data_IF_909678360273
#
_entry.id   IF_909678360273
#
_cell.length_a   1.000
_cell.length_b   1.000
_cell.length_c   1.000
_cell.angle_alpha   90.00
_cell.angle_beta   90.00
_cell.angle_gamma   90.00
#
_symmetry.space_group_name_H-M   'P 1'
#
loop_
_entity.id
_entity.type
_entity.pdbx_description
1 polymer ?
#
# COMPACT_ATOMS: atom_id res chain seq x y z
N UNK A 1 3.43 -41.94 19.55
CA UNK A 1 2.22 -42.28 21.05
C UNK A 1 2.83 -41.42 22.50
N UNK A 2 2.38 -41.17 23.09
CA UNK A 2 2.75 -40.37 24.70
C UNK A 2 3.14 -38.73 24.46
N UNK A 3 2.49 -37.69 25.00
CA UNK A 3 1.45 -37.52 26.14
C UNK A 3 0.86 -35.95 26.11
N UNK A 4 -0.26 -35.66 25.90
CA UNK A 4 -0.97 -34.50 26.34
C UNK A 4 -1.29 -35.01 27.73
N UNK A 5 -0.80 -33.97 28.55
CA UNK A 5 -1.09 -33.74 29.96
C UNK A 5 -1.23 -31.98 30.43
N UNK A 6 -2.40 -31.71 30.86
CA UNK A 6 -2.60 -30.66 32.28
C UNK A 6 -2.99 -29.27 31.90
N UNK A 7 -4.63 -29.63 32.25
CA UNK A 7 -5.39 -28.44 32.42
C UNK A 7 -5.06 -27.35 33.11
N UNK A 8 -4.90 -26.23 33.42
CA UNK A 8 -5.34 -25.36 34.72
C UNK A 8 -6.30 -24.36 34.29
N UNK A 9 -7.42 -24.70 34.62
CA UNK A 9 -7.90 -24.16 36.18
C UNK A 9 -8.11 -22.82 36.25
N UNK A 10 -9.70 -22.31 36.01
CA UNK A 10 -9.72 -20.68 36.67
C UNK A 10 -9.56 -20.54 37.40
N UNK A 11 -9.34 -18.99 37.59
CA UNK A 11 -9.63 -17.71 38.36
C UNK A 11 -8.94 -16.85 38.37
N UNK A 12 -9.95 -15.88 37.38
CA UNK A 12 -10.13 -14.68 37.83
C UNK A 12 -11.59 -13.96 37.35
N UNK A 13 -12.13 -13.55 38.71
CA UNK A 13 -12.89 -12.59 38.78
C UNK A 13 -13.34 -12.70 40.29
N UNK A 14 -13.40 -11.93 40.96
CA UNK A 14 -14.40 -11.49 42.75
C UNK A 14 -13.60 -10.41 42.65
N UNK A 15 -14.12 -9.34 42.94
CA UNK A 15 -14.29 -8.25 43.56
C UNK A 15 -14.98 -6.63 43.37
N UNK A 16 -16.27 -7.20 44.21
CA UNK A 16 -16.80 -6.34 44.79
C UNK A 16 -17.24 -5.03 43.47
N UNK A 17 -18.53 -4.69 43.01
CA UNK A 17 -19.20 -3.41 42.60
C UNK A 17 -20.00 -3.56 43.92
N UNK A 18 -19.29 -2.23 44.90
CA UNK A 18 -20.34 -1.86 46.25
C UNK A 18 -21.59 -1.02 45.64
N UNK A 19 -22.58 -1.25 45.97
CA UNK A 19 -23.94 0.05 46.83
C UNK A 19 -24.16 0.69 45.52
N UNK A 20 -25.44 0.71 45.18
CA UNK A 20 -26.45 1.63 46.02
C UNK A 20 -27.67 1.34 45.34
N UNK A 21 -28.59 0.96 46.19
CA UNK A 21 -29.93 0.66 45.93
C UNK A 21 -31.09 1.61 46.35
N UNK A 22 -31.26 2.44 45.82
CA UNK A 22 -33.02 3.29 46.49
C UNK A 22 -32.42 4.64 46.92
N UNK A 23 -33.09 5.44 46.48
CA UNK A 23 -34.76 5.98 46.08
C UNK A 23 -35.02 7.45 45.76
N UNK A 24 -35.69 8.01 45.33
CA UNK A 24 -37.05 8.81 45.77
C UNK A 24 -37.21 9.89 44.29
N UNK A 25 -38.11 10.16 43.86
CA UNK A 25 -38.98 10.81 42.97
C UNK A 25 -38.97 12.40 42.35
N UNK A 26 -39.17 12.16 41.54
CA UNK A 26 -39.58 13.09 40.21
C UNK A 26 -38.93 15.02 40.12
N UNK A 27 -39.59 15.95 39.28
CA UNK A 27 -40.10 15.52 38.10
C UNK A 27 -38.97 15.93 36.75
N UNK A 28 -39.46 15.73 35.45
CA UNK A 28 -39.63 16.39 34.12
C UNK A 28 -38.91 17.13 33.46
N UNK A 29 -37.74 16.83 33.42
CA UNK A 29 -37.19 17.68 31.86
C UNK A 29 -37.27 17.26 30.66
N UNK A 30 -38.33 17.73 29.87
CA UNK A 30 -38.42 17.48 28.38
C UNK A 30 -37.01 17.37 27.69
N UNK A 31 -36.32 16.73 27.44
CA UNK A 31 -35.19 16.35 26.41
C UNK A 31 -35.87 15.81 25.52
N UNK A 32 -36.05 16.60 24.18
CA UNK A 32 -36.56 16.11 23.23
C UNK A 32 -34.86 14.95 22.90
N UNK A 33 -34.78 14.09 22.93
CA UNK A 33 -34.13 13.18 21.84
C UNK A 33 -34.41 13.55 21.15
N UNK A 34 -33.38 14.62 20.64
CA UNK A 34 -32.58 14.60 18.85
C UNK A 34 -31.49 13.91 18.41
N UNK A 35 -32.09 12.38 18.67
CA UNK A 35 -31.44 11.51 17.67
C UNK A 35 -30.58 11.94 16.64
N UNK A 36 -29.67 12.79 16.81
CA UNK A 36 -28.34 13.11 15.63
C UNK A 36 -27.81 11.32 15.62
N UNK A 37 -28.56 10.61 14.86
CA UNK A 37 -27.93 9.25 14.48
C UNK A 37 -26.58 9.53 14.28
N UNK A 38 -25.36 9.81 15.01
CA UNK A 38 -24.19 10.04 14.64
C UNK A 38 -23.65 8.14 14.31
N UNK A 39 -24.22 8.30 12.91
CA UNK A 39 -23.57 6.99 12.05
C UNK A 39 -22.56 6.16 12.77
N UNK A 40 -22.30 5.39 13.53
CA UNK A 40 -21.08 4.93 14.06
C UNK A 40 -20.49 5.02 12.39
N UNK A 41 -19.18 5.70 12.59
CA UNK A 41 -18.59 5.37 11.41
C UNK A 41 -17.56 4.27 11.92
N UNK A 42 -17.74 3.23 11.08
CA UNK A 42 -17.34 2.14 11.10
C UNK A 42 -15.81 2.30 10.80
N UNK A 43 -14.78 2.02 11.18
CA UNK A 43 -13.44 2.53 10.83
C UNK A 43 -13.14 1.13 9.70
N UNK A 44 -13.43 1.35 8.52
CA UNK A 44 -13.00 0.47 7.37
C UNK A 44 -11.17 0.54 7.28
N UNK A 45 -10.55 1.20 7.38
CA UNK A 45 -9.58 2.30 6.82
C UNK A 45 -8.28 0.89 6.67
N UNK A 46 -8.26 0.18 7.56
CA UNK A 46 -7.13 -0.96 8.47
C UNK A 46 -7.63 -1.98 6.33
N UNK A 47 -9.20 -2.58 6.64
CA UNK A 47 -9.17 -3.70 5.65
C UNK A 47 -9.04 -3.07 4.01
N UNK A 48 -9.38 -1.50 4.07
CA UNK A 48 -9.47 -0.87 2.70
C UNK A 48 -8.07 -0.21 2.23
N UNK A 49 -7.40 -0.54 3.12
CA UNK A 49 -5.68 0.01 3.06
C UNK A 49 -5.15 -1.66 2.67
N UNK A 50 -5.72 -2.44 3.31
CA UNK A 50 -4.67 -4.15 3.20
C UNK A 50 -5.21 -4.55 1.26
N UNK A 51 -6.73 -3.99 1.09
CA UNK A 51 -7.20 -4.37 0.07
C UNK A 51 -6.75 -3.95 -1.39
N UNK A 52 -6.31 -2.23 -0.99
CA UNK A 52 -5.58 -1.62 -2.24
C UNK A 52 -4.43 -1.74 -2.66
N UNK A 53 -3.50 -2.64 -1.10
CA UNK A 53 -1.87 -2.69 -1.48
C UNK A 53 -2.14 -4.26 -2.55
N UNK A 54 -3.26 -4.73 -2.03
CA UNK A 54 -3.36 -6.27 -3.24
C UNK A 54 -3.60 -6.09 -4.11
N UNK A 55 -4.54 -5.27 -4.13
CA UNK A 55 -4.42 -4.60 -5.77
C UNK A 55 -3.09 -3.29 -6.21
N UNK A 56 -2.50 -2.95 -5.79
CA UNK A 56 -1.08 -2.41 -6.56
C UNK A 56 -0.43 -3.54 -6.74
N UNK A 57 -0.04 -4.67 -6.06
CA UNK A 57 1.00 -6.08 -5.75
C UNK A 57 0.07 -6.53 -7.39
N UNK A 58 -1.32 -6.79 -7.38
CA UNK A 58 -1.53 -7.48 -8.52
C UNK A 58 -1.51 -6.73 -9.84
N UNK A 59 -1.78 -5.58 -10.02
CA UNK A 59 -1.00 -4.10 -10.98
C UNK A 59 0.02 -4.41 -11.64
N UNK A 60 1.18 -4.25 -10.64
CA UNK A 60 2.72 -4.67 -10.74
C UNK A 60 2.86 -5.67 -11.81
N UNK A 61 2.56 -7.28 -11.00
CA UNK A 61 2.48 -8.48 -11.51
C UNK A 61 2.07 -8.15 -13.01
N UNK A 62 0.33 -8.02 -13.16
CA UNK A 62 0.01 -7.44 -14.37
C UNK A 62 0.46 -6.79 -15.68
N UNK A 63 0.82 -6.16 -15.23
CA UNK A 63 2.22 -5.31 -16.24
C UNK A 63 3.11 -5.47 -16.63
N UNK A 64 3.96 -6.21 -15.57
CA UNK A 64 5.07 -7.32 -15.71
C UNK A 64 4.79 -8.72 -16.97
N UNK A 65 3.69 -8.82 -16.33
CA UNK A 65 3.29 -10.16 -17.77
C UNK A 65 2.93 -9.54 -18.43
N UNK A 66 1.84 -8.69 -18.76
CA UNK A 66 1.68 -7.94 -19.93
C UNK A 66 3.00 -7.76 -20.95
N UNK A 67 4.27 -6.88 -20.59
CA UNK A 67 5.13 -6.81 -20.90
C UNK A 67 5.77 -8.21 -21.49
N UNK A 68 5.55 -8.73 -20.99
CA UNK A 68 6.72 -10.00 -21.16
C UNK A 68 5.62 -10.89 -22.00
N UNK A 69 4.72 -10.91 -22.02
CA UNK A 69 3.56 -11.56 -22.89
C UNK A 69 4.32 -11.14 -24.47
N UNK A 70 3.83 -9.81 -25.09
CA UNK A 70 4.31 -8.68 -25.91
C UNK A 70 5.48 -9.11 -26.17
N UNK A 71 6.65 -9.01 -25.02
CA UNK A 71 8.00 -9.44 -26.16
C UNK A 71 8.58 -10.64 -26.46
N UNK A 72 7.51 -11.88 -25.89
CA UNK A 72 7.30 -13.36 -26.10
C UNK A 72 6.87 -13.48 -27.34
N UNK A 73 5.95 -12.95 -27.66
CA UNK A 73 4.90 -12.68 -28.86
C UNK A 73 6.06 -12.12 -30.42
N UNK A 74 6.82 -11.02 -30.21
CA UNK A 74 7.44 -10.14 -30.67
C UNK A 74 8.39 -11.51 -31.51
N UNK A 75 9.21 -12.13 -30.68
CA UNK A 75 9.80 -12.95 -31.05
C UNK A 75 10.94 -12.25 -31.49
N UNK A 76 11.73 -13.13 -32.48
CA UNK A 76 12.84 -11.99 -33.54
C UNK A 76 12.60 -10.61 -34.12
N UNK A 77 11.52 -10.20 -34.03
CA UNK A 77 10.97 -8.72 -34.65
C UNK A 77 11.51 -7.69 -32.99
N UNK A 78 11.61 -8.50 -32.12
CA UNK A 78 12.09 -7.72 -30.89
C UNK A 78 13.53 -6.90 -31.01
N UNK A 79 14.17 -7.67 -32.07
CA UNK A 79 15.58 -7.08 -32.39
C UNK A 79 15.26 -6.09 -32.67
N UNK A 80 14.47 -5.46 -33.75
CA UNK A 80 14.76 -4.20 -34.44
C UNK A 80 14.35 -3.29 -32.92
N UNK A 81 14.43 -2.31 -32.41
CA UNK A 81 14.37 -1.22 -30.86
C UNK A 81 13.34 -0.48 -30.97
N UNK A 82 13.13 -0.23 -32.83
CA UNK A 82 11.78 0.98 -32.85
C UNK A 82 10.58 -0.21 -32.61
N UNK A 83 10.42 -1.27 -32.96
CA UNK A 83 9.21 -2.42 -33.38
C UNK A 83 9.20 -2.72 -31.37
N UNK A 84 10.22 -2.98 -30.84
CA UNK A 84 10.41 -3.33 -29.83
C UNK A 84 9.33 -2.08 -28.94
N UNK A 85 9.90 -0.84 -28.73
CA UNK A 85 9.62 0.18 -28.22
C UNK A 85 8.28 0.82 -28.28
N UNK A 86 7.78 0.75 -29.18
CA UNK A 86 6.10 0.66 -29.43
C UNK A 86 5.38 -0.50 -29.74
N UNK A 87 5.59 -1.81 -29.44
CA UNK A 87 5.39 -2.97 -28.65
C UNK A 87 4.77 -2.46 -27.14
N UNK A 88 5.90 -2.16 -26.67
CA UNK A 88 5.93 -2.40 -25.12
C UNK A 88 4.97 -0.93 -24.85
N UNK A 89 5.34 0.36 -25.52
CA UNK A 89 4.49 1.45 -25.56
C UNK A 89 2.77 1.35 -25.56
N UNK A 90 2.30 0.49 -26.57
CA UNK A 90 1.43 0.61 -26.78
C UNK A 90 0.34 -0.72 -25.75
N UNK A 91 1.66 -2.02 -25.28
CA UNK A 91 1.03 -2.73 -24.19
C UNK A 91 1.17 -2.06 -22.92
N UNK A 92 1.52 -1.05 -22.90
CA UNK A 92 1.43 -0.38 -21.09
C UNK A 92 0.22 0.34 -21.33
N UNK A 93 -0.01 1.07 -22.38
CA UNK A 93 -0.77 1.81 -22.45
C UNK A 93 -2.63 1.51 -22.55
N UNK A 94 -2.15 -0.02 -23.43
CA UNK A 94 -3.39 -0.65 -22.97
C UNK A 94 -3.80 -1.25 -21.32
N UNK A 95 -2.06 -1.94 -20.45
CA UNK A 95 -2.58 -2.56 -19.36
C UNK A 95 -3.32 -1.36 -18.44
N UNK A 96 -2.58 -0.13 -18.87
CA UNK A 96 -3.18 0.81 -17.99
C UNK A 96 -5.04 1.52 -17.83
N UNK A 97 -5.10 1.51 -19.39
CA UNK A 97 -6.89 1.14 -18.97
C UNK A 97 -7.11 -0.09 -18.70
N UNK A 98 -6.77 -0.96 -18.61
CA UNK A 98 -7.39 -2.10 -17.44
C UNK A 98 -7.16 -1.96 -16.34
N UNK A 99 -6.03 -1.49 -15.65
CA UNK A 99 -5.88 -1.08 -14.07
C UNK A 99 -7.07 -0.16 -13.95
N UNK A 100 -7.30 0.76 -14.70
CA UNK A 100 -8.56 2.04 -14.22
C UNK A 100 -9.97 1.49 -14.18
N UNK A 101 -9.77 0.53 -15.29
CA UNK A 101 -11.16 -0.57 -15.13
C UNK A 101 -11.46 -1.47 -13.43
N UNK A 102 -10.09 -1.70 -13.04
CA UNK A 102 -10.32 -3.09 -12.25
C UNK A 102 -10.26 -2.27 -10.86
N UNK A 103 -9.85 -0.81 -10.76
CA UNK A 103 -10.32 0.12 -9.73
C UNK A 103 -11.16 0.46 -9.43
N UNK A 104 -12.70 -0.03 -11.09
CA UNK A 104 -13.53 0.74 -10.16
C UNK A 104 -14.77 -0.20 -9.46
N UNK A 105 -13.87 -1.35 -9.29
CA UNK A 105 -14.14 -2.57 -8.68
C UNK A 105 -13.66 -2.38 -6.89
N UNK A 106 -12.90 -1.77 -6.85
CA UNK A 106 -12.60 -1.70 -5.51
C UNK A 106 -13.43 -0.42 -4.62
N UNK A 107 -14.05 -1.30 -4.34
CA UNK A 107 -15.05 -0.69 -2.72
C UNK A 107 -14.16 -0.05 -1.51
N UNK A 108 -13.83 0.86 -1.68
CA UNK A 108 -12.54 1.74 -0.36
C UNK A 108 -13.89 3.12 -0.03
N UNK A 109 -13.91 2.73 1.03
CA UNK A 109 -14.76 3.78 2.24
C UNK A 109 -13.84 4.32 3.37
N UNK A 110 -13.13 4.26 3.55
CA UNK A 110 -11.76 5.27 4.17
C UNK A 110 -11.49 6.40 2.75
N UNK A 111 -11.48 7.55 4.05
CA UNK A 111 -11.15 8.83 2.73
C UNK A 111 -10.13 8.81 2.22
N UNK A 112 -8.81 8.62 3.54
CA UNK A 112 -7.23 8.54 3.18
C UNK A 112 -7.13 7.36 1.90
N UNK A 113 -7.69 6.64 2.11
CA UNK A 113 -7.23 5.34 1.29
C UNK A 113 -7.97 5.02 -0.39
N UNK A 114 -9.22 5.93 0.05
CA UNK A 114 -10.12 6.76 -1.03
C UNK A 114 -8.82 7.60 -1.98
N UNK A 115 -8.66 8.93 -1.57
CA UNK A 115 -7.55 9.69 -1.59
C UNK A 115 -5.86 9.24 -2.45
N UNK A 116 -5.47 8.08 -2.00
CA UNK A 116 -4.59 7.81 -2.02
C UNK A 116 -4.83 6.61 -3.57
N UNK A 117 -5.63 5.70 -3.53
CA UNK A 117 -5.81 5.22 -4.75
C UNK A 117 -6.27 6.16 -6.20
N UNK A 118 -7.32 7.48 -5.94
CA UNK A 118 -7.06 8.36 -6.67
C UNK A 118 -5.94 9.23 -7.39
N UNK A 119 -5.23 9.44 -6.40
CA UNK A 119 -3.58 9.52 -6.46
C UNK A 119 -3.17 8.66 -7.30
N UNK A 120 -2.63 7.73 -7.11
CA UNK A 120 -2.41 6.33 -7.76
C UNK A 120 -3.35 6.59 -9.66
N UNK A 121 -4.21 6.64 -9.51
CA UNK A 121 -4.79 6.08 -10.93
C UNK A 121 -4.80 7.93 -11.32
N UNK A 122 -4.40 9.08 -10.85
CA UNK A 122 -4.18 10.53 -11.76
C UNK A 122 -2.25 10.35 -12.15
N UNK A 123 -1.65 9.74 -11.17
CA UNK A 123 -0.32 9.49 -11.42
C UNK A 123 -0.30 8.46 -12.58
N UNK A 124 -0.96 7.32 -12.53
CA UNK A 124 -0.87 6.26 -13.69
C UNK A 124 -1.32 6.92 -15.25
N UNK A 125 -2.40 7.86 -15.07
CA UNK A 125 -2.98 8.32 -16.43
C UNK A 125 -1.83 9.29 -17.07
N UNK A 126 -1.32 10.46 -15.68
CA UNK A 126 -0.03 11.34 -16.09
C UNK A 126 1.20 10.45 -16.89
N UNK A 127 1.68 9.20 -16.06
CA UNK A 127 2.12 8.28 -16.97
C UNK A 127 2.34 8.01 -18.15
N UNK A 128 0.45 7.65 -18.65
CA UNK A 128 0.08 7.33 -20.04
C UNK A 128 0.27 8.56 -20.88
N UNK A 129 -0.08 9.91 -20.53
CA UNK A 129 -0.23 11.48 -20.94
C UNK A 129 1.61 11.62 -21.39
N UNK A 130 2.50 11.50 -20.37
CA UNK A 130 4.12 10.98 -20.67
C UNK A 130 4.39 10.73 -21.60
N UNK A 131 4.18 9.46 -21.82
CA UNK A 131 4.42 8.54 -22.52
C UNK A 131 4.23 9.12 -24.05
N UNK A 132 3.03 9.66 -24.43
CA UNK A 132 2.42 10.03 -25.79
C UNK A 132 3.04 11.20 -26.00
N UNK A 133 3.34 12.34 -25.01
CA UNK A 133 4.34 13.61 -25.20
C UNK A 133 5.74 12.91 -25.32
N UNK A 134 5.93 11.85 -24.97
CA UNK A 134 7.66 11.67 -24.97
C UNK A 134 7.75 11.25 -26.59
N UNK A 135 6.86 10.84 -27.41
CA UNK A 135 6.62 10.55 -28.60
C UNK A 135 6.29 11.61 -29.67
N UNK A 136 5.46 12.52 -29.28
CA UNK A 136 5.52 13.63 -29.91
C UNK A 136 7.00 14.62 -29.45
N UNK A 137 7.50 14.63 -28.93
CA UNK A 137 8.94 15.36 -28.54
C UNK A 137 10.38 14.08 -29.21
N UNK A 138 10.13 13.45 -29.47
CA UNK A 138 10.77 11.94 -30.01
C UNK A 138 10.09 12.70 -32.24
N UNK A 139 9.29 12.75 -32.47
CA UNK A 139 8.64 13.01 -33.92
C UNK A 139 9.07 14.60 -34.62
N UNK A 140 8.89 15.16 -33.56
CA UNK A 140 8.95 16.48 -33.43
C UNK A 140 9.43 17.85 -32.12
N UNK A 141 10.80 17.93 -32.17
CA UNK A 141 11.13 18.55 -31.13
C UNK A 141 11.00 19.77 -30.85
N UNK A 142 9.70 20.57 -30.67
CA UNK A 142 9.49 22.30 -30.31
C UNK A 142 9.61 22.14 -29.41
N UNK A 143 9.64 23.71 -29.16
CA UNK A 143 9.59 24.21 -27.30
C UNK A 143 8.67 24.18 -27.14
N UNK A 144 7.09 23.85 -27.37
CA UNK A 144 5.83 23.60 -26.94
C UNK A 144 5.81 21.85 -26.64
N UNK A 145 6.32 21.23 -27.17
CA UNK A 145 6.43 19.80 -27.30
C UNK A 145 7.55 19.64 -25.91
N UNK A 146 8.68 20.27 -25.43
CA UNK A 146 9.36 19.95 -24.47
C UNK A 146 8.41 20.70 -23.43
N UNK A 147 7.84 22.03 -23.27
CA UNK A 147 7.17 22.34 -22.42
C UNK A 147 6.41 21.62 -21.96
N UNK A 148 5.26 21.42 -22.89
CA UNK A 148 3.78 19.97 -22.12
C UNK A 148 4.72 19.26 -21.65
N UNK A 149 5.64 18.37 -21.78
CA UNK A 149 6.06 17.66 -21.21
C UNK A 149 7.08 17.83 -19.62
N UNK A 150 7.44 19.16 -19.65
CA UNK A 150 7.99 19.58 -18.79
C UNK A 150 6.80 19.80 -17.44
N UNK A 151 5.77 20.12 -17.76
CA UNK A 151 4.26 20.43 -17.47
C UNK A 151 3.90 19.13 -17.04
N UNK A 152 3.42 17.92 -17.62
CA UNK A 152 3.74 16.98 -17.07
C UNK A 152 4.21 16.70 -16.13
N UNK A 153 5.46 16.40 -16.23
CA UNK A 153 6.59 15.99 -15.30
C UNK A 153 6.49 16.52 -14.08
N UNK A 154 6.45 17.88 -14.00
CA UNK A 154 5.94 18.62 -12.36
C UNK A 154 4.57 18.25 -11.74
N UNK A 155 3.42 18.06 -13.02
CA UNK A 155 2.10 17.73 -11.51
C UNK A 155 2.37 16.26 -11.58
N UNK A 156 3.15 15.20 -11.99
CA UNK A 156 3.41 13.92 -11.93
C UNK A 156 4.44 13.87 -10.63
N UNK A 157 5.07 14.32 -10.07
CA UNK A 157 6.16 14.74 -9.07
C UNK A 157 5.25 15.57 -7.91
N UNK A 158 4.35 16.12 -8.22
CA UNK A 158 3.37 16.55 -7.51
C UNK A 158 2.70 15.77 -6.83
N UNK A 159 1.93 15.02 -7.66
CA UNK A 159 1.06 13.70 -7.25
C UNK A 159 2.19 12.64 -6.12
N UNK A 160 3.12 12.61 -6.71
CA UNK A 160 3.87 11.61 -6.19
C UNK A 160 4.18 12.00 -4.89
N UNK A 161 4.82 13.09 -4.32
CA UNK A 161 4.88 13.83 -2.93
C UNK A 161 3.42 13.72 -2.37
N UNK A 162 2.34 14.23 -3.19
CA UNK A 162 1.19 14.30 -2.28
C UNK A 162 0.96 12.58 -1.77
N UNK A 163 0.76 11.49 -2.72
CA UNK A 163 0.48 10.10 -2.33
C UNK A 163 1.41 9.40 -1.37
N UNK A 164 2.78 10.21 -1.55
CA UNK A 164 3.85 9.39 -0.82
C UNK A 164 3.37 9.63 0.99
N UNK A 165 3.12 10.78 1.30
CA UNK A 165 2.47 11.72 2.10
C UNK A 165 1.61 11.03 2.66
N UNK A 166 0.64 10.73 1.99
CA UNK A 166 -0.79 9.79 2.45
C UNK A 166 -0.52 8.73 2.99
N UNK A 167 0.68 7.86 1.95
CA UNK A 167 0.78 6.18 1.97
C UNK A 167 1.46 5.66 3.43
N UNK A 168 2.41 7.09 3.80
CA UNK A 168 2.97 7.19 4.80
C UNK A 168 2.62 7.33 6.08
N UNK A 169 1.75 8.06 6.14
CA UNK A 169 -0.02 7.90 7.27
C UNK A 169 -0.39 6.81 7.39
N UNK A 170 -1.01 6.31 6.09
CA UNK A 170 -1.57 5.05 6.05
C UNK A 170 -0.42 4.06 6.56
N UNK A 171 0.70 3.76 6.38
CA UNK A 171 1.43 2.48 6.93
C UNK A 171 1.90 2.69 8.63
N UNK A 172 2.08 4.17 8.83
CA UNK A 172 2.22 3.96 10.40
C UNK A 172 0.82 3.99 11.00
N UNK A 173 -0.57 4.28 10.32
CA UNK A 173 -1.67 3.80 11.41
C UNK A 173 -2.11 2.19 11.39
N UNK A 174 -1.78 1.41 9.70
CA UNK A 174 -2.30 0.22 9.40
C UNK A 174 -1.53 -0.82 9.45
N UNK A 175 -0.03 -0.28 9.00
CA UNK A 175 0.67 -1.27 9.13
C UNK A 175 1.59 -1.99 10.72
N UNK A 176 1.36 -3.46 11.18
CA UNK A 176 1.88 -3.48 12.27
C UNK A 176 3.73 -3.04 12.12
N UNK A 177 3.99 -2.41 13.14
CA UNK A 177 5.30 -2.08 13.89
C UNK A 177 6.61 -2.84 13.04
N UNK A 178 7.82 -2.30 12.40
CA UNK A 178 8.83 -3.33 11.92
C UNK A 178 9.08 -4.11 13.21
N UNK A 179 9.17 -5.43 12.89
CA UNK A 179 9.44 -6.36 14.23
C UNK A 179 11.19 -5.89 14.56
N UNK A 180 11.31 -5.45 15.92
CA UNK A 180 12.66 -5.25 15.86
C UNK A 180 13.57 -6.75 15.05
N UNK A 181 14.51 -6.72 14.12
CA UNK A 181 15.33 -7.86 13.39
C UNK A 181 16.03 -8.03 14.88
N UNK A 182 16.04 -9.60 14.91
CA UNK A 182 15.97 -10.15 16.11
C UNK A 182 17.42 -9.75 16.06
N UNK A 183 18.37 -9.16 17.41
CA UNK A 183 19.97 -9.21 18.03
C UNK A 183 20.49 -10.40 17.34
N UNK A 184 21.43 -10.03 15.72
CA UNK A 184 22.15 -11.45 15.24
C UNK A 184 22.95 -11.22 16.98
N UNK A 185 22.89 -12.01 17.99
CA UNK A 185 24.04 -11.86 19.07
C UNK A 185 24.83 -12.06 18.06
N UNK A 186 26.68 -11.05 18.55
CA UNK A 186 27.73 -10.94 18.19
C UNK A 186 28.25 -12.76 18.11
N UNK A 187 28.64 -13.24 17.10
CA UNK A 187 28.65 -14.23 16.68
C UNK A 187 30.11 -14.20 17.91
N UNK A 188 29.86 -15.27 18.83
CA UNK A 188 30.95 -15.76 19.40
C UNK A 188 32.14 -16.08 19.18
N UNK A 189 33.36 -15.47 18.83
CA UNK A 189 34.58 -15.10 18.39
C UNK A 189 35.17 -16.81 18.81
N UNK A 190 35.19 -17.88 18.31
CA UNK A 190 36.04 -18.94 19.04
C UNK A 190 37.35 -18.73 19.24
N UNK A 191 37.55 -19.42 20.87
CA UNK A 191 37.87 -19.24 21.76
C UNK A 191 39.47 -19.09 21.71
N UNK A 192 40.56 -18.11 21.49
CA UNK A 192 41.90 -18.62 20.78
C UNK A 192 42.68 -19.47 22.19
N UNK A 193 42.73 -20.71 21.67
CA UNK A 193 43.50 -21.86 22.26
C UNK A 193 45.03 -21.48 23.01
N UNK A 194 45.08 -21.58 24.02
CA UNK A 194 46.66 -20.85 24.14
C UNK A 194 47.60 -21.62 23.98
N UNK A 195 48.82 -20.65 23.40
CA UNK A 195 50.18 -21.18 23.31
C UNK A 195 51.03 -21.80 24.48
N UNK A 196 51.66 -22.99 23.24
CA UNK A 196 52.66 -23.70 24.70
C UNK A 196 53.57 -23.27 25.30
N UNK A 197 53.96 -22.95 26.04
CA UNK A 197 55.36 -22.70 26.63
C UNK A 197 56.26 -22.62 25.83
N UNK A 198 58.15 -22.06 25.81
CA UNK A 198 58.59 -22.55 25.32
C UNK A 198 59.90 -23.40 26.53
N UNK A 199 60.15 -24.67 26.52
CA UNK A 199 61.53 -25.19 27.69
C UNK A 199 62.32 -24.72 28.10
N UNK A 200 62.60 -24.43 28.84
CA UNK A 200 64.31 -24.54 29.89
C UNK A 200 64.54 -25.20 31.05
#
# INVERSE_FOLDING_TARGET
>A
MTKLTKIGAVALLSIFLTACDKAADKPAQNVKTEQKAEAVKVDTGAQDYKAFREWQHAQERSINDAIKNEMEKLGDKAKDPKVAQEAMSKALLAQIEVIKQSATSLNITDEQVKALKEKSLEALSLGAQMMVEAEKVAQNPTPEAHKAFGDLQAKLDKIAHEGKAIEAELVKKYEPAPQPKPEQLPAQNPEMKPEPKPAQ
#
